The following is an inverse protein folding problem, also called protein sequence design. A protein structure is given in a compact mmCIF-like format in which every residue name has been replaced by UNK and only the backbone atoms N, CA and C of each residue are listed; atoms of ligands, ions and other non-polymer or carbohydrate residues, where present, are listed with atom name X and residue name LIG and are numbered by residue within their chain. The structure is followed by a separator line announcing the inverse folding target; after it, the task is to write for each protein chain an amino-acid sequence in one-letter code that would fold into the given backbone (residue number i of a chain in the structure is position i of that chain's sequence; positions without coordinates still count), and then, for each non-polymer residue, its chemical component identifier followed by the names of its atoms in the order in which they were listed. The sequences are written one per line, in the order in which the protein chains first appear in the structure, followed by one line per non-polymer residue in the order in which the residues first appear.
data_IF_998819233875
#
_entry.id   IF_998819233875
#
_cell.length_a   1.000
_cell.length_b   1.000
_cell.length_c   1.000
_cell.angle_alpha   90.00
_cell.angle_beta   90.00
_cell.angle_gamma   90.00
#
_symmetry.space_group_name_H-M   'P 1'
#
loop_
_entity.id
_entity.type
_entity.pdbx_description
1 polymer ?
#
# COMPACT_ATOMS: atom_id res chain seq x y z
N UNK A 1 25.86 -28.00 23.14
CA UNK A 1 24.36 -27.90 22.24
C UNK A 1 24.46 -26.81 21.40
N UNK A 2 24.66 -25.42 21.87
CA UNK A 2 24.66 -24.49 21.15
C UNK A 2 26.05 -24.53 19.88
N UNK A 3 27.21 -24.89 19.79
CA UNK A 3 28.16 -24.87 18.91
C UNK A 3 27.84 -25.89 18.03
N UNK A 4 26.39 -27.10 18.14
CA UNK A 4 26.33 -27.78 17.10
C UNK A 4 25.52 -27.59 15.77
N UNK A 5 24.63 -26.48 17.31
CA UNK A 5 23.83 -25.70 16.23
C UNK A 5 24.29 -24.62 15.30
N UNK A 6 25.41 -24.00 15.59
CA UNK A 6 25.99 -23.30 14.62
C UNK A 6 26.54 -23.90 13.78
N UNK A 7 27.33 -24.98 14.08
CA UNK A 7 27.64 -26.07 12.48
C UNK A 7 26.68 -26.72 11.65
N UNK A 8 25.37 -26.76 12.12
CA UNK A 8 24.33 -27.19 10.96
C UNK A 8 23.69 -25.69 10.28
N UNK A 9 23.41 -24.73 11.23
CA UNK A 9 22.66 -23.75 10.61
C UNK A 9 23.69 -22.85 9.65
N UNK A 10 24.37 -22.62 10.04
CA UNK A 10 25.17 -21.94 9.37
C UNK A 10 25.29 -22.27 7.48
N UNK A 11 25.50 -23.82 7.41
CA UNK A 11 26.11 -24.14 6.38
C UNK A 11 24.45 -24.32 4.96
N UNK A 12 22.96 -24.72 6.55
CA UNK A 12 22.24 -24.62 5.63
C UNK A 12 21.41 -23.24 5.53
N UNK A 13 21.45 -22.44 6.20
CA UNK A 13 21.37 -20.71 5.90
C UNK A 13 21.98 -20.33 4.23
N UNK A 14 23.54 -20.26 4.56
CA UNK A 14 24.35 -20.62 3.24
C UNK A 14 24.10 -20.81 2.22
N UNK A 15 23.33 -22.17 2.24
CA UNK A 15 22.87 -23.02 1.03
C UNK A 15 20.97 -22.38 0.76
N UNK A 16 20.36 -21.96 1.31
CA UNK A 16 18.83 -21.89 1.54
C UNK A 16 19.19 -19.84 0.68
N UNK A 17 20.41 -18.92 1.06
CA UNK A 17 20.93 -18.11 0.72
C UNK A 17 21.15 -17.88 -0.59
N UNK A 18 21.75 -19.11 -1.42
CA UNK A 18 22.69 -19.51 -2.28
C UNK A 18 21.80 -19.79 -3.53
N UNK A 19 20.58 -20.63 -2.78
CA UNK A 19 19.84 -21.29 -3.56
C UNK A 19 18.43 -19.80 -4.29
N UNK A 20 18.52 -19.21 -3.10
CA UNK A 20 17.68 -17.66 -3.22
C UNK A 20 18.73 -17.02 -4.25
N UNK A 21 19.68 -16.51 -4.42
CA UNK A 21 20.38 -15.51 -5.74
C UNK A 21 20.46 -16.50 -6.79
N UNK A 22 20.32 -17.71 -6.49
CA UNK A 22 20.07 -18.35 -7.83
C UNK A 22 18.85 -18.15 -8.90
N UNK A 23 17.66 -18.30 -8.10
CA UNK A 23 16.20 -18.44 -8.69
C UNK A 23 16.01 -16.79 -8.52
N UNK A 24 16.77 -16.07 -7.72
CA UNK A 24 16.19 -14.96 -8.11
C UNK A 24 17.48 -13.92 -8.07
N UNK A 25 18.12 -13.48 -9.08
CA UNK A 25 19.22 -12.82 -9.57
C UNK A 25 19.07 -11.19 -8.82
N UNK A 26 19.72 -10.70 -7.79
CA UNK A 26 19.59 -8.99 -7.13
C UNK A 26 20.44 -8.83 -8.19
N UNK A 27 19.68 -7.88 -8.80
CA UNK A 27 20.33 -6.61 -9.89
C UNK A 27 20.60 -5.50 -8.60
N UNK A 28 21.77 -4.84 -8.08
CA UNK A 28 22.32 -3.86 -7.14
C UNK A 28 21.72 -3.00 -7.34
N UNK A 29 21.29 -2.41 -8.81
CA UNK A 29 20.85 -0.91 -8.03
C UNK A 29 18.78 -0.77 -9.05
N UNK A 30 18.18 -1.03 -7.99
CA UNK A 30 16.79 -0.77 -8.14
C UNK A 30 16.07 0.63 -8.21
N UNK A 31 16.86 1.50 -7.29
CA UNK A 31 16.56 3.11 -7.58
C UNK A 31 17.36 3.70 -8.61
N UNK A 32 17.06 3.91 -9.29
CA UNK A 32 17.71 5.38 -10.26
C UNK A 32 18.40 5.72 -10.16
N UNK A 33 19.77 6.28 -10.56
CA UNK A 33 20.62 7.18 -9.77
C UNK A 33 20.16 8.62 -9.86
N UNK A 34 19.38 9.09 -10.27
CA UNK A 34 18.62 10.12 -10.71
C UNK A 34 17.57 10.15 -10.50
N UNK A 35 16.47 10.85 -9.67
CA UNK A 35 14.97 10.93 -10.45
C UNK A 35 14.25 12.05 -10.30
N UNK A 36 13.43 12.49 -10.88
CA UNK A 36 12.55 13.77 -10.78
C UNK A 36 12.16 13.82 -8.86
N UNK A 37 12.28 15.25 -8.44
CA UNK A 37 11.66 15.12 -7.35
C UNK A 37 10.68 16.02 -7.44
N UNK A 38 9.35 15.11 -6.49
CA UNK A 38 8.14 16.53 -6.47
C UNK A 38 7.85 16.50 -5.13
N UNK A 39 6.93 17.28 -4.68
CA UNK A 39 6.47 17.86 -3.59
C UNK A 39 5.13 16.91 -3.25
N UNK A 40 4.33 16.57 -4.11
CA UNK A 40 3.70 16.05 -3.40
C UNK A 40 3.78 14.29 -3.59
N UNK A 41 3.09 13.74 -3.53
CA UNK A 41 2.24 12.13 -3.64
C UNK A 41 1.57 11.35 -3.08
N UNK A 42 0.32 11.05 -4.16
CA UNK A 42 -0.75 10.19 -3.90
C UNK A 42 -0.45 8.89 -4.29
N UNK A 43 -0.30 7.94 -3.72
CA UNK A 43 0.06 6.57 -3.55
C UNK A 43 -1.38 5.49 -3.67
N UNK A 44 -1.93 5.00 -4.51
CA UNK A 44 -3.25 4.27 -4.68
C UNK A 44 -2.87 2.84 -4.62
N UNK A 45 -3.53 2.33 -4.12
CA UNK A 45 -3.40 0.60 -4.19
C UNK A 45 -4.71 0.30 -3.86
N UNK A 46 -5.09 -0.84 -5.28
CA UNK A 46 -5.95 -1.44 -5.19
C UNK A 46 -5.85 -3.01 -5.05
N UNK A 47 -6.54 -3.16 -3.30
CA UNK A 47 -6.08 -4.62 -3.25
C UNK A 47 -6.36 -5.26 -3.73
N UNK A 48 -5.62 -6.59 -4.18
CA UNK A 48 -6.25 -7.82 -4.62
C UNK A 48 -5.97 -6.97 -6.46
N UNK A 49 -5.58 -6.45 -6.87
CA UNK A 49 -6.36 -5.75 -8.58
C UNK A 49 -4.75 -6.29 -9.33
N UNK A 50 -5.15 -7.35 -9.77
CA UNK A 50 -4.19 -8.11 -10.60
C UNK A 50 -4.58 -7.40 -12.31
N UNK A 51 -4.12 -7.73 -13.31
CA UNK A 51 -4.10 -7.27 -14.58
C UNK A 51 -5.37 -7.95 -15.39
N UNK A 52 -5.63 -9.25 -15.42
CA UNK A 52 -7.10 -9.37 -16.00
C UNK A 52 -8.21 -8.84 -15.00
N UNK A 53 -8.21 -8.17 -13.51
CA UNK A 53 -9.64 -7.47 -12.93
C UNK A 53 -9.69 -6.22 -14.12
N UNK A 54 -8.41 -5.30 -14.77
CA UNK A 54 -8.58 -4.43 -15.59
C UNK A 54 -9.42 -4.56 -16.65
N UNK A 55 -8.91 -5.65 -17.51
CA UNK A 55 -9.73 -5.88 -18.38
C UNK A 55 -11.16 -6.60 -17.83
N UNK A 56 -10.95 -7.27 -17.34
CA UNK A 56 -12.61 -7.98 -16.88
C UNK A 56 -13.65 -6.23 -16.74
N UNK A 57 -13.30 -5.61 -15.72
CA UNK A 57 -14.17 -4.41 -15.29
C UNK A 57 -14.51 -3.52 -16.75
N UNK A 58 -13.07 -3.41 -17.86
CA UNK A 58 -13.57 -2.68 -19.15
C UNK A 58 -14.66 -3.61 -20.15
N UNK A 59 -14.50 -4.76 -20.15
CA UNK A 59 -15.67 -5.48 -20.76
C UNK A 59 -16.66 -5.28 -20.06
N UNK A 60 -16.84 -5.64 -19.05
CA UNK A 60 -18.07 -5.94 -18.46
C UNK A 60 -18.94 -4.73 -18.13
N UNK A 61 -18.36 -3.70 -17.60
CA UNK A 61 -19.07 -2.42 -17.38
C UNK A 61 -19.02 -1.21 -18.52
N UNK A 62 -18.07 -1.93 -19.46
CA UNK A 62 -17.99 -1.00 -21.04
C UNK A 62 -17.32 0.30 -20.78
N UNK A 63 -16.32 0.72 -19.68
CA UNK A 63 -15.82 1.51 -19.90
C UNK A 63 -14.33 1.75 -20.01
N UNK A 64 -13.59 2.59 -19.92
CA UNK A 64 -11.98 2.85 -20.27
C UNK A 64 -11.69 2.81 -18.74
N UNK A 65 -10.45 2.94 -18.47
CA UNK A 65 -9.51 3.34 -16.92
C UNK A 65 -8.83 4.31 -16.77
N UNK A 66 -8.47 5.50 -16.31
CA UNK A 66 -8.15 6.22 -16.32
C UNK A 66 -6.69 6.19 -15.66
N UNK A 67 -6.30 5.33 -15.48
CA UNK A 67 -4.89 4.37 -14.99
C UNK A 67 -4.03 4.19 -16.18
N UNK A 68 -4.84 3.92 -17.19
CA UNK A 68 -4.33 3.11 -18.30
C UNK A 68 -4.06 4.17 -19.42
N UNK A 69 -4.24 5.38 -18.80
CA UNK A 69 -3.81 6.78 -19.58
C UNK A 69 -2.48 7.11 -19.47
N UNK A 70 -1.70 6.84 -18.09
CA UNK A 70 -0.49 7.07 -17.35
C UNK A 70 0.56 7.25 -18.59
N UNK A 71 1.75 7.93 -18.83
CA UNK A 71 2.53 7.45 -19.22
C UNK A 71 3.79 6.73 -19.52
N UNK A 72 3.93 6.09 -18.53
CA UNK A 72 4.43 5.58 -17.87
C UNK A 72 3.72 4.06 -16.91
N UNK A 73 3.96 2.69 -17.57
CA UNK A 73 3.81 1.71 -17.11
C UNK A 73 4.55 0.83 -17.15
N UNK A 74 4.41 -0.27 -15.96
CA UNK A 74 4.93 -1.42 -15.57
C UNK A 74 4.19 -2.87 -14.66
N UNK A 75 4.76 -3.31 -13.91
CA UNK A 75 4.30 -4.66 -13.29
C UNK A 75 5.16 -4.49 -12.15
N UNK A 76 4.80 -4.93 -10.88
CA UNK A 76 5.04 -4.97 -9.86
C UNK A 76 5.26 -6.68 -9.60
N UNK A 77 6.27 -7.11 -8.73
CA UNK A 77 6.13 -8.23 -8.63
C UNK A 77 5.83 -8.67 -7.00
N UNK A 78 5.16 -9.48 -6.72
CA UNK A 78 4.20 -9.05 -4.90
C UNK A 78 4.93 -10.57 -4.29
N UNK A 79 5.72 -10.73 -3.70
CA UNK A 79 5.75 -11.76 -2.45
C UNK A 79 6.26 -11.29 -0.81
N UNK A 80 5.93 -12.43 0.13
CA UNK A 80 6.49 -12.19 1.17
C UNK A 80 7.58 -12.86 1.81
N UNK A 81 8.36 -12.39 2.85
CA UNK A 81 9.53 -12.97 3.14
C UNK A 81 9.61 -13.90 2.83
N UNK A 82 9.21 -15.29 3.09
CA UNK A 82 9.06 -16.85 2.74
C UNK A 82 7.99 -17.50 1.88
N UNK A 83 6.91 -16.55 1.30
CA UNK A 83 5.78 -17.32 0.49
C UNK A 83 6.35 -16.72 -1.27
N UNK A 84 5.78 -17.38 -1.91
CA UNK A 84 5.57 -16.66 -3.29
C UNK A 84 4.53 -16.07 -3.72
N UNK A 85 3.34 -16.35 -3.13
CA UNK A 85 2.15 -15.43 -2.24
C UNK A 85 1.67 -14.69 -1.48
N UNK A 86 1.88 -13.92 -1.28
CA UNK A 86 1.96 -12.51 -0.24
C UNK A 86 0.41 -12.61 0.65
N UNK A 87 0.41 -12.49 1.88
CA UNK A 87 -1.26 -11.57 2.22
C UNK A 87 -1.14 -9.77 2.13
N UNK A 88 -1.99 -9.41 2.25
CA UNK A 88 -2.14 -8.09 2.06
C UNK A 88 -1.40 -7.02 3.02
N UNK A 89 -0.88 -7.65 4.47
CA UNK A 89 -0.13 -7.04 5.26
C UNK A 89 1.35 -7.29 4.94
N UNK A 90 1.48 -8.29 4.47
CA UNK A 90 3.17 -8.45 4.02
C UNK A 90 3.09 -7.84 3.11
N UNK A 91 2.11 -7.56 2.06
CA UNK A 91 1.89 -6.83 0.82
C UNK A 91 2.05 -5.12 1.45
N UNK A 92 1.47 -4.63 2.07
CA UNK A 92 1.23 -3.32 2.20
C UNK A 92 2.53 -2.86 3.22
N UNK A 93 2.90 -3.76 3.85
CA UNK A 93 4.60 -3.78 4.84
C UNK A 93 5.45 -3.24 3.41
N UNK A 94 5.43 -4.18 2.22
CA UNK A 94 6.21 -4.25 1.68
C UNK A 94 6.46 -2.87 0.57
N UNK A 95 5.07 -2.35 0.71
CA UNK A 95 4.54 -0.93 -0.54
C UNK A 95 5.10 0.16 0.60
N UNK A 96 4.81 -0.13 1.93
CA UNK A 96 4.83 1.12 3.09
C UNK A 96 6.19 0.88 3.04
N UNK A 97 7.57 -0.06 3.90
CA UNK A 97 8.88 0.12 4.55
C UNK A 97 9.14 -0.02 3.43
N UNK A 98 9.40 -1.18 2.25
CA UNK A 98 10.22 -1.77 1.44
C UNK A 98 11.26 -2.58 2.23
N UNK A 99 10.70 -3.19 2.66
CA UNK A 99 11.00 -4.61 3.46
C UNK A 99 9.53 -5.84 3.12
N UNK A 100 10.39 -7.00 2.87
CA UNK A 100 9.43 -7.92 3.35
C UNK A 100 9.12 -8.50 4.55
N UNK A 101 8.30 -9.09 4.47
CA UNK A 101 7.85 -9.56 6.00
C UNK A 101 7.04 -10.84 6.19
N UNK A 102 7.00 -11.84 7.20
CA UNK A 102 5.48 -12.84 6.78
C UNK A 102 4.43 -12.23 6.57
N UNK A 103 4.00 -12.93 6.29
CA UNK A 103 2.46 -13.23 6.11
C UNK A 103 1.44 -12.65 7.43
N UNK A 104 0.56 -12.04 7.37
CA UNK A 104 0.11 -11.18 8.31
C UNK A 104 0.65 -10.50 9.67
N UNK A 105 1.76 -10.35 9.25
CA UNK A 105 2.83 -9.30 9.92
C UNK A 105 2.17 -7.83 9.03
N UNK A 106 2.66 -6.83 10.22
CA UNK A 106 2.33 -5.35 9.40
C UNK A 106 3.65 -4.85 9.99
N UNK A 107 4.23 -3.60 9.31
CA UNK A 107 5.31 -2.78 9.49
C UNK A 107 6.34 -3.00 9.94
N UNK A 108 6.15 -4.29 9.90
CA UNK A 108 7.46 -4.89 11.27
C UNK A 108 8.50 -6.35 10.48
N UNK A 109 9.74 -6.42 10.72
CA UNK A 109 10.57 -6.69 9.78
C UNK A 109 11.47 -8.49 10.70
N UNK A 110 11.55 -9.37 10.33
CA UNK A 110 12.37 -10.49 10.90
C UNK A 110 13.96 -10.22 10.16
N UNK A 111 14.86 -10.32 11.09
CA UNK A 111 16.30 -10.19 10.33
C UNK A 111 16.90 -11.82 10.71
N UNK A 112 16.72 -12.25 11.82
CA UNK A 112 16.99 -13.47 12.12
C UNK A 112 15.70 -14.91 12.39
N UNK A 113 15.97 -16.06 11.80
CA UNK A 113 15.56 -17.16 12.85
C UNK A 113 15.38 -17.36 14.14
N UNK A 114 16.58 -16.25 14.56
CA UNK A 114 16.29 -16.38 16.32
C UNK A 114 14.79 -15.38 16.46
N UNK A 115 14.16 -15.26 15.34
CA UNK A 115 12.71 -13.52 16.15
C UNK A 115 13.97 -12.54 16.33
N UNK A 116 14.54 -12.09 16.01
CA UNK A 116 14.79 -10.25 16.04
C UNK A 116 14.00 -9.70 15.25
N UNK A 117 13.28 -9.09 15.69
CA UNK A 117 12.28 -7.63 15.14
C UNK A 117 12.99 -6.57 15.24
N UNK A 118 12.30 -5.66 14.18
CA UNK A 118 12.53 -4.81 13.59
C UNK A 118 11.36 -4.22 13.32
N UNK A 119 11.34 -3.12 13.58
CA UNK A 119 10.58 -1.93 12.71
C UNK A 119 10.86 -0.73 12.49
N UNK A 120 10.93 -1.40 10.31
CA UNK A 120 11.33 -0.61 9.32
C UNK A 120 10.52 0.78 9.77
N UNK A 121 10.50 1.83 9.32
CA UNK A 121 10.02 3.21 9.07
C UNK A 121 9.17 2.91 7.82
N UNK A 122 8.08 3.33 7.67
CA UNK A 122 6.97 3.51 6.91
C UNK A 122 7.33 4.81 6.02
N UNK A 123 6.58 4.89 4.80
CA UNK A 123 6.51 6.40 3.99
C UNK A 123 5.70 7.53 4.68
N UNK A 124 5.06 7.05 5.70
CA UNK A 124 4.10 8.05 6.46
C UNK A 124 4.94 8.69 7.42
N UNK A 125 5.62 8.13 7.91
CA UNK A 125 6.01 7.95 9.04
C UNK A 125 7.65 9.10 8.76
N UNK A 126 8.08 8.93 7.31
CA UNK A 126 9.13 9.52 7.10
C UNK A 126 8.91 10.68 6.55
N UNK A 127 7.37 10.93 5.65
CA UNK A 127 6.88 12.17 5.41
C UNK A 127 6.59 13.22 6.85
N UNK A 128 6.08 12.15 7.92
CA UNK A 128 5.81 13.28 9.09
C UNK A 128 7.06 14.00 9.65
N UNK A 129 8.28 12.75 9.47
CA UNK A 129 9.24 13.42 9.68
C UNK A 129 10.46 14.89 8.82
N UNK A 130 9.68 15.03 7.67
CA UNK A 130 9.89 16.11 7.26
C UNK A 130 9.03 17.13 7.12
N UNK A 131 7.69 16.84 8.07
CA UNK A 131 6.76 18.32 8.42
C UNK A 131 5.75 18.04 7.10
N UNK A 132 5.85 16.80 6.10
CA UNK A 132 5.01 16.67 5.18
C UNK A 132 3.45 16.63 5.72
N UNK A 133 1.96 17.12 5.39
CA UNK A 133 1.08 16.86 5.77
C UNK A 133 0.75 15.05 4.95
N UNK A 134 -0.11 14.34 5.87
CA UNK A 134 0.14 12.95 5.80
C UNK A 134 -1.68 12.29 5.88
N UNK A 135 -1.99 11.46 4.81
CA UNK A 135 -3.04 10.91 4.82
C UNK A 135 -3.59 9.73 4.33
N UNK A 136 -4.16 8.83 5.12
CA UNK A 136 -4.57 7.02 4.73
C UNK A 136 -5.81 7.27 4.70
N UNK A 137 -6.59 7.04 3.70
CA UNK A 137 -7.67 7.13 3.04
C UNK A 137 -8.16 5.47 2.34
N UNK A 138 -9.19 4.42 2.89
CA UNK A 138 -9.31 3.26 2.54
C UNK A 138 -10.92 2.93 2.34
N UNK A 139 -11.15 1.88 1.72
CA UNK A 139 -12.91 1.08 1.62
C UNK A 139 -12.63 0.08 2.90
N UNK A 140 -11.81 0.35 3.58
CA UNK A 140 -11.75 -1.22 4.14
C UNK A 140 -12.09 -0.55 5.70
N UNK A 141 -11.98 -0.99 7.02
CA UNK A 141 -11.89 -0.35 8.18
C UNK A 141 -10.38 0.18 8.36
N UNK A 142 -10.46 1.45 9.39
CA UNK A 142 -8.74 1.88 9.56
C UNK A 142 -8.06 0.97 9.80
N UNK A 143 -8.61 0.07 10.83
CA UNK A 143 -7.55 -0.94 11.49
C UNK A 143 -7.26 -2.23 9.82
N UNK A 144 -7.60 -2.55 8.81
CA UNK A 144 -7.48 -3.43 7.65
C UNK A 144 -6.12 -3.25 7.59
N UNK A 145 -5.41 -4.27 6.87
CA UNK A 145 -3.84 -4.67 6.54
C UNK A 145 -3.14 -3.44 5.83
N UNK A 146 -3.82 -2.96 4.87
CA UNK A 146 -3.47 -1.96 3.70
C UNK A 146 -3.17 -0.57 4.57
N UNK A 147 -4.28 0.11 5.37
CA UNK A 147 -4.10 1.15 6.21
C UNK A 147 -3.21 1.08 7.52
N UNK A 148 -3.26 -0.18 8.00
CA UNK A 148 -2.21 -0.61 8.91
C UNK A 148 -0.50 -0.56 8.58
N UNK A 149 -0.45 -0.98 7.15
CA UNK A 149 0.77 -1.07 6.91
C UNK A 149 1.76 0.06 6.74
N UNK A 150 0.93 1.47 6.50
CA UNK A 150 1.21 2.85 6.36
C UNK A 150 1.00 3.53 7.75
N UNK A 151 0.68 2.83 8.83
CA UNK A 151 0.20 3.36 10.32
C UNK A 151 0.85 2.49 11.11
N UNK A 152 1.55 1.48 11.39
CA UNK A 152 1.48 1.04 12.56
C UNK A 152 2.67 -0.48 11.91
N UNK A 153 3.06 -0.82 13.44
CA UNK A 153 3.61 -1.69 13.41
C UNK A 153 3.58 -2.85 14.84
N UNK A 154 2.96 -4.13 14.38
CA UNK A 154 2.43 -5.07 15.00
C UNK A 154 2.57 -6.07 14.59
N UNK A 155 2.75 -7.67 15.15
CA UNK A 155 3.96 -8.77 14.52
C UNK A 155 2.38 -9.50 14.56
N UNK A 156 1.12 -9.23 14.16
CA UNK A 156 -0.43 -9.39 13.87
C UNK A 156 -1.29 -8.64 12.92
N UNK A 157 -1.90 -8.85 11.87
CA UNK A 157 -2.72 -8.02 11.15
C UNK A 157 -4.48 -7.86 12.40
N UNK A 158 -4.62 -9.00 13.37
CA UNK A 158 -5.07 -9.73 13.65
C UNK A 158 -5.68 -8.78 15.24
N UNK A 159 -4.53 -8.07 15.58
CA UNK A 159 -4.23 -7.45 16.61
C UNK A 159 -5.20 -6.24 16.96
N UNK A 160 -6.16 -5.99 16.28
CA UNK A 160 -7.16 -4.76 15.80
C UNK A 160 -6.97 -3.74 17.37
N UNK A 161 -6.83 -4.08 18.13
CA UNK A 161 -6.94 -3.32 19.46
C UNK A 161 -5.44 -2.50 19.52
N UNK A 162 -4.17 -3.02 19.40
CA UNK A 162 -2.77 -2.75 19.04
C UNK A 162 -2.96 -1.83 17.59
N UNK A 163 -3.46 -2.17 16.67
CA UNK A 163 -3.51 -1.18 15.80
C UNK A 163 -4.27 0.18 15.81
N UNK A 164 -5.51 0.07 16.50
CA UNK A 164 -6.13 1.08 16.92
C UNK A 164 -5.61 2.19 17.96
N UNK A 165 -5.08 1.59 18.74
CA UNK A 165 -4.06 2.08 19.81
C UNK A 165 -3.12 3.17 19.42
N UNK A 166 -2.22 2.38 18.18
CA UNK A 166 -0.87 2.93 17.51
C UNK A 166 -1.69 4.29 16.46
N UNK A 167 -2.44 4.28 15.71
CA UNK A 167 -3.32 5.03 15.35
C UNK A 167 -3.54 6.64 15.78
N UNK A 168 -4.23 6.19 16.92
CA UNK A 168 -4.88 7.31 17.91
C UNK A 168 -3.59 7.84 18.47
N UNK A 169 -2.53 6.81 18.65
CA UNK A 169 -1.08 8.12 18.98
C UNK A 169 -0.13 8.74 17.96
N UNK A 170 -0.67 8.35 16.53
CA UNK A 170 0.13 8.61 15.36
C UNK A 170 0.28 10.08 14.94
N UNK A 171 0.59 10.50 14.59
CA UNK A 171 0.94 12.11 14.20
C UNK A 171 0.28 12.34 12.77
N UNK A 172 -0.38 11.42 12.09
CA UNK A 172 -1.16 10.77 10.60
C UNK A 172 -1.94 12.09 10.89
N UNK A 173 -2.41 13.03 9.79
CA UNK A 173 -3.13 14.35 9.76
C UNK A 173 -4.84 13.46 9.31
N UNK A 174 -5.02 12.63 8.85
CA UNK A 174 -6.30 12.19 8.47
C UNK A 174 -6.29 10.42 8.36
N UNK A 175 -6.87 10.08 9.11
CA UNK A 175 -7.25 8.46 8.79
C UNK A 175 -8.33 7.81 8.30
N UNK A 176 -9.24 8.04 7.42
CA UNK A 176 -10.53 7.55 7.07
C UNK A 176 -10.40 6.15 6.65
N UNK A 177 -11.84 5.80 6.84
CA UNK A 177 -12.37 4.36 6.28
C UNK A 177 -13.68 4.20 6.85
N UNK A 178 -13.94 2.35 6.97
CA UNK A 178 -14.61 2.13 7.53
C UNK A 178 -14.49 1.39 9.03
N UNK A 179 -15.64 1.44 9.67
CA UNK A 179 -15.39 1.71 11.13
C UNK A 179 -14.54 0.09 11.72
N UNK A 180 -13.68 0.96 12.89
CA UNK A 180 -13.32 -0.39 13.42
C UNK A 180 -13.10 -0.33 14.96
N UNK A 181 -13.35 -1.81 15.80
CA UNK A 181 -13.84 -2.04 17.08
C UNK A 181 -13.20 -1.11 17.97
N UNK A 182 -11.98 -0.48 18.58
CA UNK A 182 -11.58 0.64 19.53
C UNK A 182 -11.38 1.33 18.97
N UNK A 183 -11.89 2.08 17.97
CA UNK A 183 -12.21 3.62 18.37
C UNK A 183 -13.67 4.25 18.41
N UNK A 184 -13.36 5.20 19.18
CA UNK A 184 -14.73 5.90 19.84
C UNK A 184 -14.43 7.68 19.42
N UNK A 185 -15.44 8.15 19.31
CA UNK A 185 -15.58 9.71 19.41
C UNK A 185 -14.90 10.41 20.47
N UNK A 186 -15.26 9.32 21.88
CA UNK A 186 -14.02 10.07 23.00
C UNK A 186 -12.64 9.93 23.13
N UNK A 187 -12.05 8.71 21.92
CA UNK A 187 -10.70 8.33 22.51
C UNK A 187 -9.90 9.50 21.11
N UNK A 188 -10.93 9.60 19.93
CA UNK A 188 -10.27 10.89 19.05
C UNK A 188 -10.48 11.91 19.40
N UNK A 189 -11.41 12.60 19.79
CA UNK A 189 -11.27 13.89 20.60
C UNK A 189 -10.06 13.80 21.88
N UNK A 190 -10.17 13.10 22.34
CA UNK A 190 -8.98 13.18 23.96
C UNK A 190 -7.86 12.64 22.88
N UNK A 191 -7.09 12.42 21.92
CA UNK A 191 -6.11 12.39 20.75
C UNK A 191 -6.03 13.73 19.85
N UNK A 192 -6.59 14.66 19.96
CA UNK A 192 -6.64 15.54 19.08
C UNK A 192 -7.22 15.73 17.30
N UNK A 193 -8.04 14.49 17.56
CA UNK A 193 -8.82 14.64 16.17
C UNK A 193 -10.08 14.57 16.18
N UNK A 194 -10.95 15.27 15.18
CA UNK A 194 -11.98 15.60 14.69
C UNK A 194 -12.55 14.43 15.04
N UNK A 195 -13.06 13.70 14.64
CA UNK A 195 -14.28 12.77 14.50
C UNK A 195 -15.19 12.73 13.41
N UNK A 196 -15.02 11.77 12.58
CA UNK A 196 -16.14 11.97 10.93
C UNK A 196 -16.73 11.08 11.56
N UNK A 197 -18.16 10.78 11.14
CA UNK A 197 -18.98 9.40 10.90
C UNK A 197 -19.68 9.64 9.12
N UNK A 198 -20.14 10.79 8.74
CA UNK A 198 -20.90 10.74 8.03
C UNK A 198 -20.37 11.72 6.40
N UNK A 199 -20.83 11.65 5.59
CA UNK A 199 -20.55 12.48 4.52
C UNK A 199 -20.45 13.81 4.97
N UNK A 200 -21.71 14.61 4.89
CA UNK A 200 -21.78 15.69 5.40
C UNK A 200 -20.67 16.60 6.63
N UNK A 201 -20.62 15.57 7.81
CA UNK A 201 -19.35 15.84 8.39
C UNK A 201 -17.69 16.04 7.92
N UNK A 202 -17.51 14.84 7.18
CA UNK A 202 -16.39 14.47 6.52
C UNK A 202 -16.07 15.97 5.54
N UNK A 203 -17.02 16.92 4.64
CA UNK A 203 -17.60 17.82 4.24
C UNK A 203 -17.21 18.96 4.75
N UNK A 204 -17.57 19.05 5.85
CA UNK A 204 -17.35 20.67 6.63
C UNK A 204 -16.12 20.74 7.28
N UNK A 205 -15.02 19.31 7.18
CA UNK A 205 -13.94 19.58 7.72
C UNK A 205 -13.34 20.85 7.29
N UNK A 206 -12.62 21.90 7.77
CA UNK A 206 -11.65 22.57 7.52
C UNK A 206 -10.39 22.16 7.41
N UNK A 207 -9.36 23.08 6.49
CA UNK A 207 -7.38 23.17 7.00
C UNK A 207 -7.23 23.18 8.06
N UNK A 208 -5.88 22.57 8.59
CA UNK A 208 -5.21 22.74 9.10
C UNK A 208 -5.68 21.83 10.28
N UNK A 209 -6.66 20.52 10.99
CA UNK A 209 -6.83 20.09 11.81
C UNK A 209 -6.54 18.86 11.22
N UNK A 210 -6.09 17.79 12.29
CA UNK A 210 -6.70 16.35 11.97
C UNK A 210 -7.57 15.96 12.49
N UNK A 211 -8.11 14.62 11.56
CA UNK A 211 -9.33 14.05 11.72
C UNK A 211 -9.23 12.47 11.23
N UNK A 212 -9.80 12.21 12.03
CA UNK A 212 -10.48 10.16 11.99
C UNK A 212 -11.52 10.07 11.33
N UNK A 213 -12.49 9.39 10.61
CA UNK A 213 -13.33 9.53 9.76
C UNK A 213 -13.75 7.67 9.98
N UNK A 214 -14.70 7.31 10.64
CA UNK A 214 -14.95 6.50 10.63
C UNK A 214 -16.53 5.74 9.93
N UNK A 215 -16.77 5.51 9.14
CA UNK A 215 -18.34 5.31 8.69
C UNK A 215 -18.71 4.00 8.63
N UNK A 216 -20.00 4.18 8.91
CA UNK A 216 -20.73 3.32 9.86
C UNK A 216 -20.84 1.78 8.97
N UNK A 217 -21.36 2.24 7.37
CA UNK A 217 -21.82 1.43 6.85
C UNK A 217 -20.68 0.72 6.14
N UNK A 218 -19.36 1.39 6.06
CA UNK A 218 -18.44 1.27 5.34
C UNK A 218 -18.14 2.06 3.84
N UNK A 219 -17.44 2.19 3.13
CA UNK A 219 -16.67 3.02 2.16
C UNK A 219 -17.60 1.93 0.93
N UNK A 220 -18.01 1.63 0.89
CA UNK A 220 -18.46 1.20 -0.39
C UNK A 220 -18.68 1.88 -1.85
N UNK A 221 -19.36 1.20 -2.45
CA UNK A 221 -19.57 1.80 -4.18
C UNK A 221 -20.76 2.71 -4.22
N UNK A 222 -21.18 3.78 -5.66
CA UNK A 222 -21.99 4.26 -5.60
C UNK A 222 -23.73 4.01 -5.43
N UNK A 223 -24.25 2.58 -5.72
CA UNK A 223 -25.31 2.65 -5.52
C UNK A 223 -26.12 1.95 -4.66
N UNK A 224 -25.50 1.87 -3.57
CA UNK A 224 -26.30 0.67 -2.49
C UNK A 224 -26.22 1.69 -1.42
N UNK A 225 -26.02 2.82 -1.03
CA UNK A 225 -25.73 3.62 0.22
C UNK A 225 -26.51 5.18 0.52
N UNK A 226 -26.32 5.37 1.21
CA UNK A 226 -27.21 6.34 1.37
C UNK A 226 -26.65 7.76 1.23
N UNK A 227 -27.20 8.50 0.98
CA UNK A 227 -26.51 9.82 0.87
C UNK A 227 -25.08 10.17 1.85
N UNK A 228 -25.32 9.60 2.88
CA UNK A 228 -24.14 10.04 4.46
C UNK A 228 -22.51 9.13 4.14
N UNK A 229 -22.76 7.99 3.32
CA UNK A 229 -21.64 7.10 2.74
C UNK A 229 -20.46 7.73 1.76
N UNK A 230 -19.27 8.19 1.99
CA UNK A 230 -18.99 8.63 0.92
C UNK A 230 -18.15 7.81 0.17
N UNK A 231 -18.12 8.26 -1.20
CA UNK A 231 -17.25 7.02 -1.85
C UNK A 231 -15.81 7.27 -1.95
N UNK A 232 -15.10 6.50 -2.68
CA UNK A 232 -13.38 6.67 -2.27
C UNK A 232 -12.98 7.83 -2.94
N UNK A 233 -13.40 7.93 -3.99
CA UNK A 233 -13.33 9.03 -4.42
C UNK A 233 -13.61 10.51 -3.96
N UNK A 234 -14.88 10.20 -3.25
CA UNK A 234 -14.94 11.28 -2.63
C UNK A 234 -13.81 11.77 -1.46
N UNK A 235 -13.61 10.72 -0.71
CA UNK A 235 -12.64 10.92 0.21
C UNK A 235 -11.50 11.54 -0.16
N UNK A 236 -11.13 11.04 -1.23
CA UNK A 236 -9.53 11.29 -2.38
C UNK A 236 -9.62 12.50 -2.58
N UNK A 237 -10.82 12.75 -2.87
CA UNK A 237 -11.20 15.25 -3.40
C UNK A 237 -10.71 15.44 -2.10
N UNK A 238 -12.09 15.22 -1.03
CA UNK A 238 -11.75 15.94 0.02
C UNK A 238 -10.27 15.89 0.92
N UNK A 239 -9.64 14.49 0.79
CA UNK A 239 -8.75 14.77 1.74
C UNK A 239 -7.23 15.37 1.13
N UNK A 240 -7.42 15.84 -0.25
CA UNK A 240 -6.45 16.22 -0.91
C UNK A 240 -6.71 17.91 -0.81
N UNK A 241 -8.30 17.99 -0.36
CA UNK A 241 -8.30 19.66 -0.04
C UNK A 241 -7.44 19.73 1.00
N UNK A 242 -7.95 19.12 1.81
CA UNK A 242 -7.32 19.23 3.67
C UNK A 242 -5.61 18.99 3.81
N UNK A 243 -5.00 18.79 3.01
CA UNK A 243 -3.73 17.94 2.60
C UNK A 243 -2.65 19.34 2.00
N UNK A 244 -3.37 19.81 0.79
CA UNK A 244 -2.63 20.63 0.08
C UNK A 244 -2.50 22.17 0.72
N UNK A 245 -2.19 21.90 1.95
CA UNK A 245 -2.18 23.57 2.90
C UNK A 245 -1.07 23.78 3.19
N UNK A 246 0.10 23.41 2.77
CA UNK A 246 1.75 23.36 3.20
C UNK A 246 2.64 23.67 2.07
N UNK A 247 3.58 24.33 2.19
CA UNK A 247 4.64 24.48 1.44
C UNK A 247 5.82 23.33 1.17
N UNK A 248 5.97 22.21 2.78
CA UNK A 248 6.59 21.16 2.33
C UNK A 248 5.97 19.73 1.72
N UNK A 249 4.05 20.40 1.57
CA UNK A 249 3.56 18.81 0.99
C UNK A 249 3.09 18.28 1.50
N UNK A 250 2.63 16.70 0.50
CA UNK A 250 2.01 15.86 1.07
C UNK A 250 2.01 14.67 0.84
N UNK A 251 2.01 13.55 1.25
CA UNK A 251 1.64 12.19 0.93
C UNK A 251 0.68 11.63 1.67
N UNK A 252 -0.44 10.71 0.55
CA UNK A 252 -1.77 10.22 0.57
C UNK A 252 -1.32 9.06 0.04
N UNK A 253 -1.94 8.03 0.95
CA UNK A 253 -2.35 6.72 0.52
C UNK A 253 -3.62 6.63 0.45
N UNK A 254 -4.37 6.36 -0.69
CA UNK A 254 -5.32 5.25 -0.95
C UNK A 254 -5.65 4.24 -1.65
N UNK A 255 -6.37 3.74 -0.91
CA UNK A 255 -7.13 2.00 -1.25
C UNK A 255 -8.15 1.59 -1.29
N UNK A 256 -8.24 0.72 -2.78
CA UNK A 256 -9.33 0.08 -2.80
C UNK A 256 -9.50 -1.05 -2.45
N UNK A 257 -10.02 -1.46 -1.05
CA UNK A 257 -9.89 -2.92 -0.67
C UNK A 257 -10.93 -3.66 -1.33
N UNK A 258 -12.24 -3.40 -2.06
CA UNK A 258 -13.17 -4.07 -2.50
C UNK A 258 -13.20 -5.06 -3.54
N UNK A 259 -11.94 -4.34 -4.78
CA UNK A 259 -11.69 -5.33 -5.55
C UNK A 259 -11.26 -6.78 -4.77
N UNK A 260 -10.72 -6.58 -3.77
CA UNK A 260 -10.16 -8.04 -3.19
C UNK A 260 -10.83 -8.86 -2.48
N UNK A 261 -12.29 -8.12 -1.90
CA UNK A 261 -12.99 -8.77 -0.86
C UNK A 261 -13.96 -9.39 -2.13
N UNK A 262 -14.28 -8.85 -2.65
CA UNK A 262 -15.53 -9.40 -3.84
C UNK A 262 -14.68 -10.35 -4.82
N UNK A 263 -13.15 -10.45 -5.17
CA UNK A 263 -12.72 -11.75 -5.83
C UNK A 263 -12.47 -12.54 -4.86
N UNK A 264 -12.33 -12.34 -3.36
CA UNK A 264 -12.21 -13.87 -2.96
C UNK A 264 -13.75 -14.43 -2.78
N UNK A 265 -14.74 -13.63 -2.77
CA UNK A 265 -16.57 -14.09 -2.97
C UNK A 265 -16.83 -14.82 -4.46
N UNK A 266 -15.87 -14.30 -5.67
CA UNK A 266 -15.57 -14.76 -6.90
C UNK A 266 -17.45 -13.50 -7.43
N UNK A 267 -17.19 -12.68 -6.81
CA UNK A 267 -18.44 -11.31 -7.01
C UNK A 267 -17.65 -10.39 -8.38
N UNK A 268 -18.62 -11.31 -9.35
CA UNK A 268 -18.14 -10.38 -10.82
C UNK A 268 -18.42 -8.90 -10.67
N UNK A 269 -19.99 -8.53 -10.46
CA UNK A 269 -20.36 -7.17 -10.36
C UNK A 269 -19.97 -6.74 -9.46
N UNK A 270 -20.12 -6.85 -8.23
CA UNK A 270 -19.12 -5.76 -6.90
C UNK A 270 -17.38 -5.59 -6.90
N UNK A 271 -16.58 -6.63 -7.77
CA UNK A 271 -15.33 -6.33 -8.28
C UNK A 271 -15.09 -5.82 -9.30
N UNK A 272 -16.28 -5.40 -10.65
CA UNK A 272 -15.50 -4.87 -11.42
C UNK A 272 -16.10 -3.31 -11.54
N UNK A 273 -17.23 -2.96 -10.17
CA UNK A 273 -17.33 -1.79 -9.66
C UNK A 273 -16.22 -1.25 -8.45
N UNK A 274 -15.95 -2.29 -7.97
CA UNK A 274 -14.87 -1.70 -7.22
C UNK A 274 -13.77 -1.27 -8.16
N UNK A 275 -13.08 -1.84 -9.18
CA UNK A 275 -12.04 -0.84 -10.15
C UNK A 275 -12.60 -0.10 -10.57
N UNK A 276 -14.01 0.26 -11.04
CA UNK A 276 -14.36 1.17 -11.64
C UNK A 276 -14.44 2.45 -10.63
N UNK A 277 -14.89 2.74 -9.27
CA UNK A 277 -14.64 3.32 -8.36
C UNK A 277 -13.46 3.56 -8.06
N UNK A 278 -12.31 2.72 -8.10
CA UNK A 278 -11.01 2.80 -7.61
C UNK A 278 -10.58 3.97 -8.65
N UNK A 279 -10.64 3.05 -10.22
CA UNK A 279 -10.26 4.20 -11.14
C UNK A 279 -10.71 5.58 -11.02
N UNK A 280 -12.20 5.99 -10.43
CA UNK A 280 -12.67 7.46 -10.32
C UNK A 280 -11.97 8.08 -9.30
N UNK A 281 -11.00 7.25 -7.74
CA UNK A 281 -10.34 7.87 -7.38
C UNK A 281 -8.37 8.35 -8.26
N UNK A 282 -8.60 7.56 -8.81
CA UNK A 282 -7.42 8.01 -9.17
C UNK A 282 -7.82 9.21 -10.72
N UNK A 283 -9.08 9.18 -11.03
CA UNK A 283 -9.08 10.70 -11.99
C UNK A 283 -8.96 11.48 -11.46
N UNK A 284 -9.45 11.83 -9.58
CA UNK A 284 -9.36 12.67 -9.04
C UNK A 284 -8.43 13.03 -8.93
N UNK A 285 -7.28 11.91 -8.63
CA UNK A 285 -5.68 12.28 -8.64
C UNK A 285 -5.35 12.79 -9.76
N UNK A 286 -4.97 12.34 -10.52
CA UNK A 286 -4.76 12.97 -12.06
C UNK A 286 -5.34 14.34 -12.46
N UNK A 287 -6.34 14.26 -11.94
CA UNK A 287 -6.89 16.62 -12.38
C UNK A 287 -6.07 17.15 -10.92
N UNK A 288 -6.01 16.94 -10.44
CA UNK A 288 -5.32 17.56 -9.09
C UNK A 288 -3.84 17.52 -9.53
N UNK A 289 -3.33 16.36 -9.61
CA UNK A 289 -1.61 16.80 -9.92
C UNK A 289 -1.22 17.30 -11.66
N UNK A 290 -2.52 17.24 -12.59
CA UNK A 290 -2.38 17.84 -13.65
C UNK A 290 -2.62 19.77 -13.58
N UNK A 291 -3.15 19.66 -12.46
CA UNK A 291 -3.39 21.37 -12.45
C UNK A 291 -2.43 21.90 -11.05
N UNK A 292 -1.56 21.00 -10.02
CA UNK A 292 -0.59 21.43 -9.49
C UNK A 292 0.84 21.25 -10.08
N UNK A 293 1.06 20.42 -11.01
CA UNK A 293 1.84 19.86 -11.52
C UNK A 293 3.54 19.61 -11.24
N UNK A 294 3.40 19.49 -10.03
CA UNK A 294 4.57 18.84 -9.17
C UNK A 294 4.30 17.58 -7.95
N UNK A 295 3.01 16.74 -8.12
CA UNK A 295 2.25 15.58 -8.05
C UNK A 295 3.30 14.38 -8.89
N UNK A 296 3.66 13.08 -8.05
CA UNK A 296 3.96 11.93 -8.37
C UNK A 296 2.68 11.26 -7.78
N UNK A 297 1.71 10.39 -8.64
CA UNK A 297 1.23 9.34 -8.76
C UNK A 297 1.47 8.33 -8.78
N UNK A 298 1.65 7.18 -7.98
CA UNK A 298 1.70 5.92 -8.44
C UNK A 298 0.56 5.18 -7.89
N UNK A 299 -0.24 4.18 -8.86
CA UNK A 299 -1.29 3.15 -9.02
C UNK A 299 -0.26 1.58 -8.91
N UNK A 300 -1.02 0.84 -7.74
CA UNK A 300 -0.48 -0.44 -8.08
C UNK A 300 -1.32 -1.51 -6.96
N UNK A 301 -0.93 -2.66 -6.89
CA UNK A 301 -1.49 -3.67 -5.82
C UNK A 301 -0.66 -4.21 -4.71
N UNK A 302 -1.26 -4.67 -3.86
CA UNK A 302 -0.58 -5.52 -3.22
C UNK A 302 -0.53 -6.88 -3.53
N UNK A 303 -1.38 -7.29 -4.04
CA UNK A 303 -1.18 -8.69 -5.04
C UNK A 303 -2.41 -8.98 -6.25
N UNK A 304 -2.18 -9.96 -6.30
CA UNK A 304 -3.52 -10.22 -7.05
C UNK A 304 -4.51 -11.52 -6.51
N UNK A 305 -6.06 -11.67 -6.42
CA UNK A 305 -6.85 -12.12 -5.72
C UNK A 305 -7.96 -13.09 -6.80
N UNK A 306 -8.37 -14.11 -6.37
CA UNK A 306 -9.13 -14.72 -7.62
C UNK A 306 -8.91 -15.29 -9.09
N UNK A 307 -7.24 -15.11 -9.10
CA UNK A 307 -6.84 -16.22 -10.02
C UNK A 307 -7.55 -15.85 -11.62
N UNK A 308 -8.04 -14.92 -11.90
CA UNK A 308 -8.68 -14.51 -13.01
C UNK A 308 -8.23 -15.11 -14.53
N UNK A 309 -8.58 -15.71 -15.14
CA UNK A 309 -8.39 -15.97 -16.50
C UNK A 309 -9.07 -15.54 -17.63
N UNK A 310 -8.59 -15.27 -18.73
CA UNK A 310 -9.58 -15.47 -19.95
C UNK A 310 -10.12 -16.78 -20.73
N UNK A 311 -10.88 -16.86 -21.08
CA UNK A 311 -11.52 -17.86 -21.48
C UNK A 311 -11.50 -17.77 -23.09
N UNK A 312 -11.56 -19.19 -23.54
CA UNK A 312 -11.55 -19.41 -24.99
C UNK A 312 -13.02 -18.53 -25.97
N UNK A 313 -14.04 -17.96 -25.41
CA UNK A 313 -14.98 -17.73 -25.49
C UNK A 313 -14.61 -15.95 -25.41
N UNK A 314 -13.54 -15.73 -25.00
CA UNK A 314 -13.31 -14.01 -24.70
C UNK A 314 -14.12 -13.57 -23.75
N UNK A 315 -14.54 -14.43 -22.54
CA UNK A 315 -15.27 -13.74 -21.08
C UNK A 315 -14.31 -13.78 -20.63
N UNK A 316 -14.13 -13.53 -18.80
CA UNK A 316 -12.85 -13.68 -17.93
C UNK A 316 -13.95 -14.01 -16.72
N UNK A 317 -12.71 -15.15 -15.97
CA UNK A 317 -13.83 -15.88 -14.93
C UNK A 317 -12.56 -16.06 -13.71
N UNK A 318 -13.21 -16.02 -12.60
CA UNK A 318 -12.41 -16.29 -11.17
C UNK A 318 -12.12 -17.70 -11.46
N UNK A 319 -10.59 -18.32 -10.84
CA UNK A 319 -10.77 -20.10 -10.53
C UNK A 319 -10.45 -20.38 -8.92
N UNK A 320 -10.47 -19.59 -8.36
CA UNK A 320 -10.01 -19.43 -7.14
C UNK A 320 -10.99 -18.64 -6.61
N UNK A 321 -10.63 -18.42 -4.82
CA UNK A 321 -10.81 -17.77 -3.87
C UNK A 321 -9.88 -17.06 -3.26
N UNK A 322 -8.47 -17.29 -3.63
CA UNK A 322 -7.79 -16.95 -2.82
C UNK A 322 -6.48 -16.10 -3.69
N UNK A 323 -5.78 -15.67 -2.93
CA UNK A 323 -4.49 -14.60 -3.72
C UNK A 323 -3.69 -15.75 -4.66
N UNK A 324 -3.22 -15.02 -5.78
CA UNK A 324 -2.27 -15.73 -6.64
C UNK A 324 -0.55 -15.00 -6.47
N UNK A 325 0.58 -15.56 -7.16
CA UNK A 325 1.47 -15.12 -7.37
C UNK A 325 1.71 -14.42 -8.61
N UNK A 326 0.60 -13.51 -9.24
CA UNK A 326 0.73 -13.09 -10.44
C UNK A 326 1.31 -11.36 -10.07
N UNK A 327 2.32 -10.79 -11.24
CA UNK A 327 2.64 -9.32 -11.25
C UNK A 327 1.18 -9.13 -11.20
N UNK A 328 1.77 -7.53 -10.36
CA UNK A 328 0.29 -6.97 -10.34
C UNK A 328 0.53 -5.59 -11.63
N UNK A 329 -0.40 -4.68 -11.86
CA UNK A 329 -0.29 -3.59 -12.42
C UNK A 329 0.44 -2.47 -11.59
N UNK A 330 1.62 -1.52 -12.60
CA UNK A 330 1.87 -0.52 -12.29
C UNK A 330 1.88 0.97 -13.03
N UNK A 331 1.61 1.93 -12.84
CA UNK A 331 1.26 3.25 -13.63
C UNK A 331 1.96 3.92 -12.58
N UNK A 332 2.18 5.08 -13.46
CA UNK A 332 3.34 6.47 -12.63
C UNK A 332 2.89 7.24 -13.84
N UNK A 333 2.51 8.61 -12.82
CA UNK A 333 2.34 10.05 -13.69
C UNK A 333 3.38 10.71 -12.66
N UNK A 334 3.67 11.95 -13.25
CA UNK A 334 4.57 12.95 -12.61
C UNK A 334 5.76 13.06 -12.96
N UNK A 335 6.33 11.78 -13.07
CA UNK A 335 7.93 11.38 -13.07
C UNK A 335 8.01 10.41 -14.31
N UNK A 336 9.23 10.84 -15.25
CA UNK A 336 9.89 10.17 -16.41
C UNK A 336 10.91 9.30 -15.74
N UNK A 337 11.42 9.66 -15.17
CA UNK A 337 12.78 8.44 -14.05
C UNK A 337 12.42 7.68 -13.12
N UNK A 338 10.81 7.29 -12.87
CA UNK A 338 10.46 6.44 -11.69
C UNK A 338 10.64 5.41 -12.22
N UNK A 339 10.07 4.76 -13.54
CA UNK A 339 9.77 3.57 -14.22
C UNK A 339 10.17 3.85 -15.36
N UNK A 340 10.54 2.59 -16.51
CA UNK A 340 11.07 2.52 -17.90
C UNK A 340 9.35 1.69 -18.15
N UNK A 341 8.56 2.45 -19.39
CA UNK A 341 7.46 1.24 -19.76
C UNK A 341 7.95 0.35 -20.35
N UNK A 342 6.98 -1.04 -19.64
CA UNK A 342 7.21 -2.48 -19.76
C UNK A 342 8.45 -2.84 -18.36
N UNK A 343 8.66 -1.86 -17.57
CA UNK A 343 9.79 -2.44 -16.71
C UNK A 343 8.84 -3.31 -15.56
N UNK A 344 9.73 -4.52 -14.77
CA UNK A 344 8.73 -5.13 -13.91
C UNK A 344 10.04 -4.95 -12.39
N UNK A 345 9.34 -4.28 -11.64
CA UNK A 345 10.13 -3.92 -10.15
C UNK A 345 9.52 -4.73 -9.19
N UNK A 346 10.25 -4.95 -7.67
CA UNK A 346 9.70 -5.47 -6.88
C UNK A 346 8.87 -4.57 -6.08
N UNK A 347 8.20 -4.92 -5.79
CA UNK A 347 6.91 -3.77 -4.81
C UNK A 347 7.61 -3.60 -3.57
N UNK A 348 9.04 -3.74 -3.10
CA UNK A 348 9.80 -3.25 -1.96
C UNK A 348 10.65 -2.34 -2.73
N UNK A 349 10.80 -1.94 -4.11
CA UNK A 349 11.14 -0.92 -4.77
C UNK A 349 10.50 0.09 -4.91
N UNK A 350 9.32 -0.10 -4.59
CA UNK A 350 8.17 1.17 -4.81
C UNK A 350 8.35 2.57 -4.12
N UNK A 351 8.45 2.11 -2.71
CA UNK A 351 8.93 3.13 -1.95
C UNK A 351 9.99 3.72 -1.34
N UNK A 352 11.07 2.99 -1.39
CA UNK A 352 12.61 3.67 -2.08
C UNK A 352 12.28 4.25 -2.79
N UNK A 353 12.01 4.37 -4.27
CA UNK A 353 11.56 5.13 -4.68
C UNK A 353 10.62 6.66 -4.72
N UNK A 354 9.56 6.49 -4.24
CA UNK A 354 8.62 7.47 -3.42
C UNK A 354 9.83 8.34 -2.83
N UNK A 355 9.95 7.85 -1.88
CA UNK A 355 11.15 8.46 -0.95
C UNK A 355 12.08 9.35 -1.37
N UNK A 356 12.26 8.61 -2.17
CA UNK A 356 13.94 9.49 -3.29
C UNK A 356 13.02 10.57 -4.17
N UNK A 357 11.74 10.25 -5.04
CA UNK A 357 11.16 11.46 -4.94
C UNK A 357 11.00 12.58 -4.67
N UNK A 358 10.78 12.16 -2.97
CA UNK A 358 10.48 13.47 -2.54
C UNK A 358 11.86 13.93 -1.71
N UNK A 359 12.96 13.69 -2.23
CA UNK A 359 14.16 14.16 -2.02
C UNK A 359 14.46 13.47 -0.17
N UNK A 360 14.35 12.27 0.17
CA UNK A 360 14.90 11.72 1.06
C UNK A 360 15.96 10.94 0.53
N UNK A 361 17.23 10.66 1.37
CA UNK A 361 18.45 9.92 0.56
C UNK A 361 18.11 8.80 0.49
N UNK A 362 18.77 8.06 -0.01
CA UNK A 362 18.70 6.56 -0.45
C UNK A 362 18.66 5.66 1.03
N UNK A 363 19.46 5.54 2.11
CA UNK A 363 19.45 5.08 3.25
C UNK A 363 18.54 5.81 4.41
N UNK A 364 17.55 6.54 3.83
CA UNK A 364 16.43 7.14 4.42
C UNK A 364 15.45 5.69 4.42
N UNK A 365 15.40 5.47 3.45
CA UNK A 365 14.23 3.94 3.39
C UNK A 365 15.34 2.49 3.75
N UNK A 366 14.78 2.00 4.74
CA UNK A 366 15.78 0.68 4.70
C UNK A 366 15.09 0.00 3.16
N UNK A 367 16.04 0.00 2.88
CA UNK A 367 16.24 -0.82 1.48
C UNK A 367 16.55 -2.08 1.75
N UNK A 368 15.62 -3.15 1.61
CA UNK A 368 16.36 -4.23 2.09
C UNK A 368 17.27 -4.79 0.48
N UNK A 369 18.31 -4.67 0.74
CA UNK A 369 19.48 -5.24 -0.17
C UNK A 369 19.85 -6.51 0.75
N UNK A 370 19.56 -8.02 0.14
CA UNK A 370 19.81 -9.03 0.61
C UNK A 370 21.12 -9.48 0.90
N UNK A 371 22.13 -8.20 0.07
CA UNK A 371 23.24 -8.22 0.79
C UNK A 371 23.60 -7.95 2.22
N UNK A 372 22.81 -7.08 2.65
CA UNK A 372 22.99 -5.69 3.92
C UNK A 372 22.42 -7.38 4.83
N UNK A 373 21.11 -7.58 4.60
CA UNK A 373 20.66 -8.54 5.58
C UNK A 373 21.47 -9.73 5.80
N UNK A 374 22.00 -10.38 4.39
CA UNK A 374 23.25 -11.28 4.75
C UNK A 374 24.24 -10.88 5.74
N UNK A 375 24.46 -9.74 5.93
CA UNK A 375 25.40 -9.22 6.48
C UNK A 375 25.06 -9.03 7.80
N UNK A 376 24.13 -8.56 8.19
CA UNK A 376 23.36 -8.74 9.69
C UNK A 376 23.42 -9.83 10.18
N UNK A 377 22.89 -10.37 9.50
CA UNK A 377 22.96 -11.99 10.08
C UNK A 377 23.90 -12.49 10.31
N UNK A 378 24.97 -12.85 9.37
CA UNK A 378 26.51 -13.10 9.47
C UNK A 378 27.09 -12.27 10.69
N UNK A 379 27.20 -11.34 11.13
CA UNK A 379 27.34 -10.22 11.84
C UNK A 379 26.93 -10.81 13.33
N UNK A 380 25.78 -10.88 14.03
CA UNK A 380 24.89 -11.16 14.61
C UNK A 380 25.04 -13.36 15.03
N UNK A 381 24.96 -13.64 14.36
CA UNK A 381 25.49 -15.05 14.79
C UNK A 381 27.28 -15.49 14.99
N UNK A 382 27.97 -14.36 14.67
CA UNK A 382 29.15 -14.47 14.91
C UNK A 382 29.69 -13.64 16.56
N UNK A 383 28.42 -12.76 17.15
CA UNK A 383 28.88 -12.23 17.96
C UNK A 383 28.06 -13.89 19.62
#
# INVERSE_FOLDING_TARGET
MLYIIRQILQPLLAMIMSLNMMIFPVTEDRVPEEMDQVQNVIYLIGDGMGPLHLEKAKQERNISLVMETFEYSGRSMTRSQFNAVTDSAAGATALACGVRTINGYVGVFYYDPLCVESTPRNLTELCIEKGMMTGIVTTDKTSGATPSGFSVHTDSRNNTKDIDTQQMNSDIDLIWGATSSYISQETCEANGFTFVKTYSEMMALEEGGCSFAQFDNGTWYTEQYDDETPTLSQMTTKAIDLLDDTDEGFFLMVEGAHIDKNSHDNEDAGMTEAVEEFDNAVAVALEYAKNDGNTLIVVTADHETGGIVLNDDGTYSFTQGSHSGANVPLFVYGSDTFIENGEVVYNIDIPARIAYSLGFDKDDMPYERFADWVNVVVENVAK
#
